data_IF_768033702915
#
_entry.id   IF_768033702915
#
_cell.length_a   1.000
_cell.length_b   1.000
_cell.length_c   1.000
_cell.angle_alpha   90.00
_cell.angle_beta   90.00
_cell.angle_gamma   90.00
#
_symmetry.space_group_name_H-M   'P 1'
#
loop_
_entity.id
_entity.type
_entity.pdbx_description
1 polymer ?
#
# COMPACT_ATOMS: atom_id res chain seq x y z
N UNK A 1 -14.00 54.33 -12.35
CA UNK A 1 -13.72 53.05 -13.73
C UNK A 1 -12.87 51.74 -12.68
N UNK A 2 -13.56 50.98 -12.77
CA UNK A 2 -12.82 49.61 -12.21
C UNK A 2 -11.76 49.24 -12.55
N UNK A 3 -10.63 48.79 -11.61
CA UNK A 3 -9.43 47.66 -11.77
C UNK A 3 -9.40 46.81 -10.39
N UNK A 4 -10.31 45.73 -10.42
CA UNK A 4 -10.59 44.33 -10.20
C UNK A 4 -9.15 44.24 -9.40
N UNK A 5 -9.38 43.80 -7.98
CA UNK A 5 -9.20 43.08 -6.73
C UNK A 5 -8.26 41.87 -7.40
N UNK A 6 -6.87 41.99 -6.80
CA UNK A 6 -6.13 40.38 -6.89
C UNK A 6 -6.52 40.19 -5.50
N UNK A 7 -7.33 39.84 -5.13
CA UNK A 7 -7.38 39.07 -3.89
C UNK A 7 -7.08 37.49 -4.17
N UNK A 8 -5.82 37.41 -3.66
CA UNK A 8 -5.30 36.28 -3.34
C UNK A 8 -6.17 35.71 -2.26
N UNK A 9 -7.25 34.59 -2.52
CA UNK A 9 -7.84 34.01 -1.20
C UNK A 9 -7.02 33.18 -0.92
N UNK A 10 -6.55 33.69 0.14
CA UNK A 10 -5.81 33.43 1.59
C UNK A 10 -6.93 33.36 2.69
N UNK A 11 -7.64 31.85 1.79
CA UNK A 11 -8.02 31.01 2.94
C UNK A 11 -7.40 29.87 3.30
N UNK A 12 -6.84 30.16 4.73
CA UNK A 12 -6.21 29.48 5.36
C UNK A 12 -7.44 29.32 6.63
N UNK A 13 -8.21 28.68 6.36
CA UNK A 13 -9.35 28.29 6.70
C UNK A 13 -9.50 26.35 7.34
N UNK A 14 -8.61 26.15 8.15
CA UNK A 14 -8.13 24.99 8.55
C UNK A 14 -7.31 24.00 7.78
N UNK A 15 -6.01 23.69 8.26
CA UNK A 15 -5.37 23.29 7.19
C UNK A 15 -5.69 21.71 6.74
N UNK A 16 -6.46 21.51 6.00
CA UNK A 16 -6.69 20.56 5.09
C UNK A 16 -6.41 20.92 3.71
N UNK A 17 -5.87 19.84 3.09
CA UNK A 17 -5.31 19.60 1.78
C UNK A 17 -6.52 19.87 0.98
N UNK A 18 -6.48 20.38 0.23
CA UNK A 18 -7.17 20.14 -1.26
C UNK A 18 -7.47 19.44 -1.98
N UNK A 19 -8.67 18.42 -2.67
CA UNK A 19 -8.47 16.87 -2.69
C UNK A 19 -7.37 16.66 -4.33
N UNK A 20 -6.65 18.28 -5.23
CA UNK A 20 -5.49 17.57 -5.79
C UNK A 20 -3.93 17.58 -4.73
N UNK A 21 -4.33 18.25 -4.11
CA UNK A 21 -2.64 18.04 -3.12
C UNK A 21 -2.80 16.85 -2.66
N UNK A 22 -3.88 16.52 -2.01
CA UNK A 22 -4.44 15.04 -1.37
C UNK A 22 -3.96 13.63 -2.31
N UNK A 23 -4.39 13.81 -3.77
CA UNK A 23 -4.39 13.02 -4.32
C UNK A 23 -2.31 12.76 -5.11
N UNK A 24 -2.11 13.76 -4.89
CA UNK A 24 -0.49 14.14 -5.03
C UNK A 24 0.47 13.52 -4.65
N UNK A 25 -0.25 13.63 -2.69
CA UNK A 25 0.30 13.33 -1.63
C UNK A 25 0.02 11.32 -1.72
N UNK A 26 -0.90 11.13 -2.23
CA UNK A 26 -0.99 9.78 -2.03
C UNK A 26 -0.16 8.87 -3.06
N UNK A 27 0.16 9.50 -4.31
CA UNK A 27 0.83 9.46 -5.31
C UNK A 27 2.02 8.97 -4.71
N UNK A 28 2.72 10.30 -4.45
CA UNK A 28 4.03 10.22 -3.90
C UNK A 28 4.47 9.61 -2.38
N UNK A 29 3.28 8.88 -1.51
CA UNK A 29 3.30 8.06 -0.53
C UNK A 29 3.16 6.82 -1.44
N UNK A 30 2.06 6.20 -2.08
CA UNK A 30 2.03 5.01 -3.01
C UNK A 30 3.05 4.92 -3.58
N UNK A 31 4.41 5.14 -4.46
CA UNK A 31 5.39 5.75 -4.97
C UNK A 31 6.64 4.86 -3.86
N UNK A 32 6.64 5.67 -2.67
CA UNK A 32 7.48 5.15 -1.25
C UNK A 32 7.16 3.95 -1.15
N UNK A 33 5.62 3.39 -0.62
CA UNK A 33 5.54 2.35 -0.18
C UNK A 33 5.93 1.19 -1.39
N UNK A 34 5.58 1.81 -2.70
CA UNK A 34 6.52 0.44 -3.60
C UNK A 34 7.93 0.40 -3.27
N UNK A 35 8.57 1.27 -3.53
CA UNK A 35 10.09 1.62 -3.32
C UNK A 35 10.82 0.53 -2.04
N UNK A 36 9.60 0.57 -1.08
CA UNK A 36 9.95 -0.18 0.00
C UNK A 36 9.78 -1.42 -0.28
N UNK A 37 9.14 -2.13 -0.88
CA UNK A 37 9.20 -3.43 -1.46
C UNK A 37 10.14 -3.68 -2.87
N UNK A 38 10.16 -3.14 -3.38
CA UNK A 38 11.09 -2.69 -4.88
C UNK A 38 12.69 -2.64 -4.69
N UNK A 39 13.13 -2.06 -3.63
CA UNK A 39 14.46 -2.02 -2.84
C UNK A 39 15.03 -3.29 -2.16
N UNK A 40 14.31 -4.01 -2.02
CA UNK A 40 14.75 -5.09 -1.15
C UNK A 40 14.98 -6.79 -2.11
N UNK A 41 16.02 -7.17 -1.79
CA UNK A 41 16.45 -8.73 -2.80
C UNK A 41 14.95 -9.76 -2.86
N UNK A 42 14.38 -9.53 -1.92
CA UNK A 42 13.25 -10.17 -2.15
C UNK A 42 11.91 -9.86 -2.93
N UNK A 43 11.75 -8.72 -3.01
CA UNK A 43 11.00 -8.00 -3.63
C UNK A 43 9.44 -7.65 -2.50
N UNK A 44 9.91 -8.68 -1.11
CA UNK A 44 8.84 -7.84 -0.07
C UNK A 44 9.72 -7.03 1.09
N UNK A 45 8.56 -6.01 1.52
CA UNK A 45 9.17 -4.74 2.66
C UNK A 45 9.18 -5.50 3.64
N UNK A 46 9.77 -4.77 4.46
CA UNK A 46 10.43 -5.17 5.80
C UNK A 46 9.21 -4.78 6.64
N UNK A 47 9.13 -4.77 7.76
CA UNK A 47 8.27 -4.54 8.71
C UNK A 47 8.67 -2.68 9.45
N UNK A 48 10.15 -2.55 9.13
CA UNK A 48 10.19 -1.04 9.73
C UNK A 48 11.36 -0.29 8.64
N UNK A 49 11.47 0.34 7.68
CA UNK A 49 11.69 1.20 7.30
C UNK A 49 12.51 3.03 8.01
N UNK A 50 13.40 3.14 8.12
CA UNK A 50 14.07 3.96 8.77
C UNK A 50 14.63 5.07 7.51
N UNK A 51 14.19 6.36 7.40
CA UNK A 51 14.45 7.01 6.14
C UNK A 51 15.96 7.64 6.36
N UNK A 52 16.60 8.18 5.85
CA UNK A 52 17.98 8.98 5.46
C UNK A 52 17.91 9.81 4.94
N UNK A 53 17.35 11.04 5.80
CA UNK A 53 17.54 12.07 5.34
C UNK A 53 18.61 13.77 5.85
N UNK A 54 20.54 12.90 5.45
CA UNK A 54 21.20 13.36 5.87
C UNK A 54 21.74 13.76 4.68
N UNK A 55 21.18 12.83 3.31
CA UNK A 55 21.74 12.78 2.24
C UNK A 55 23.22 12.16 2.19
N UNK A 56 23.35 11.60 3.37
CA UNK A 56 24.72 10.64 2.90
C UNK A 56 24.56 8.83 2.72
N UNK A 57 25.01 8.09 1.85
CA UNK A 57 24.89 6.92 1.74
C UNK A 57 24.52 6.14 1.04
N UNK A 58 23.62 7.12 -0.40
CA UNK A 58 22.83 6.91 -1.35
C UNK A 58 21.98 5.82 -1.59
N UNK A 59 21.32 5.80 -0.50
CA UNK A 59 20.30 4.60 0.08
C UNK A 59 19.13 5.69 0.89
N UNK A 60 18.01 5.78 0.41
CA UNK A 60 16.47 5.78 0.31
C UNK A 60 16.15 5.84 2.34
N UNK A 61 16.41 4.82 2.27
CA UNK A 61 16.06 3.82 4.15
C UNK A 61 16.60 2.87 3.77
N UNK A 62 17.04 1.96 5.42
CA UNK A 62 17.49 1.23 5.87
C UNK A 62 16.25 0.17 7.05
N UNK A 63 16.58 -0.50 7.61
CA UNK A 63 16.09 -1.40 8.23
C UNK A 63 16.84 -1.94 9.36
N UNK A 64 16.58 -1.81 10.77
CA UNK A 64 16.96 -2.40 11.86
C UNK A 64 17.08 -3.75 11.54
N UNK A 65 17.89 -4.70 12.51
CA UNK A 65 18.13 -6.26 11.90
C UNK A 65 16.86 -6.87 12.77
N UNK A 66 16.22 -6.37 13.89
CA UNK A 66 14.72 -6.78 14.35
C UNK A 66 13.70 -6.67 13.43
N UNK A 67 13.42 -5.59 12.48
CA UNK A 67 12.80 -4.90 11.03
C UNK A 67 12.93 -5.86 10.01
N UNK A 68 13.73 -6.66 9.73
CA UNK A 68 14.06 -7.21 8.77
C UNK A 68 12.28 -8.01 8.23
N UNK A 69 11.75 -8.72 9.17
CA UNK A 69 11.12 -9.67 8.66
C UNK A 69 9.44 -8.94 8.42
N UNK A 70 9.58 -9.73 7.28
CA UNK A 70 8.02 -9.45 6.49
C UNK A 70 6.62 -10.67 7.25
N UNK A 71 5.82 -9.97 7.83
CA UNK A 71 4.61 -10.90 8.09
C UNK A 71 3.08 -10.66 7.09
N UNK A 72 3.56 -10.87 5.91
CA UNK A 72 2.76 -10.35 4.90
C UNK A 72 1.38 -9.90 4.72
N UNK A 73 1.86 -8.42 5.23
CA UNK A 73 1.22 -7.51 5.68
C UNK A 73 0.25 -6.50 4.50
N UNK A 74 -0.80 -6.12 4.51
CA UNK A 74 -2.17 -5.70 3.29
C UNK A 74 -1.59 -4.22 3.16
N UNK A 75 -1.09 -3.53 3.84
CA UNK A 75 -1.46 -2.01 3.57
C UNK A 75 -0.86 -1.09 2.52
N UNK A 76 0.34 -1.79 1.72
CA UNK A 76 0.71 -1.61 0.19
C UNK A 76 -0.55 -2.14 -0.48
N UNK A 77 -0.66 -3.31 -0.29
CA UNK A 77 -1.43 -4.03 -1.75
C UNK A 77 -3.34 -3.07 -1.42
N UNK A 78 -3.55 -3.08 -0.10
CA UNK A 78 -4.83 -1.78 0.56
C UNK A 78 -4.44 -0.96 -0.73
N UNK A 79 -3.81 -0.19 -0.59
CA UNK A 79 -3.45 1.17 -1.16
C UNK A 79 -3.15 1.27 -2.37
N UNK A 80 -2.46 0.28 -3.47
CA UNK A 80 -2.64 -0.31 -4.68
C UNK A 80 -3.66 -0.36 -5.34
N UNK A 81 -4.83 -1.03 -4.86
CA UNK A 81 -6.22 -1.45 -4.72
C UNK A 81 -6.68 0.02 -4.85
N UNK A 82 -6.91 0.78 -3.79
CA UNK A 82 -7.35 1.85 -3.88
C UNK A 82 -6.72 3.19 -5.31
N UNK A 83 -5.79 3.18 -5.49
CA UNK A 83 -5.10 3.99 -6.46
C UNK A 83 -5.34 3.38 -7.88
N UNK A 84 -5.26 2.22 -7.91
CA UNK A 84 -6.35 1.53 -8.97
C UNK A 84 -7.54 1.93 -9.28
N UNK A 85 -8.47 1.60 -8.40
CA UNK A 85 -9.74 2.34 -8.63
C UNK A 85 -10.18 3.76 -8.57
N UNK A 86 -9.40 4.48 -8.89
CA UNK A 86 -9.30 6.26 -8.36
C UNK A 86 -8.37 6.47 -9.85
N UNK A 87 -7.25 6.37 -10.12
CA UNK A 87 -6.69 6.74 -11.23
C UNK A 87 -6.61 5.81 -12.42
N UNK A 88 -6.92 4.27 -12.63
CA UNK A 88 -6.61 3.86 -13.86
C UNK A 88 -5.49 3.15 -13.95
N UNK A 89 -4.40 4.41 -13.52
CA UNK A 89 -2.90 3.75 -13.68
C UNK A 89 -2.59 2.66 -13.78
N UNK A 90 -2.00 1.58 -15.12
CA UNK A 90 -2.06 0.26 -14.95
C UNK A 90 -0.69 0.12 -14.28
N UNK A 91 0.44 0.68 -13.53
CA UNK A 91 1.19 0.94 -13.20
C UNK A 91 1.05 -0.10 -11.77
N UNK A 92 -0.06 0.36 -11.29
CA UNK A 92 -0.83 -0.29 -9.87
C UNK A 92 -0.95 -1.37 -9.65
N UNK A 93 -1.20 -1.72 -10.98
CA UNK A 93 -1.92 -3.46 -11.46
C UNK A 93 -0.12 -3.89 -11.15
N UNK A 94 0.93 -3.77 -12.33
CA UNK A 94 1.67 -4.51 -12.29
C UNK A 94 2.82 -4.43 -11.28
N UNK A 95 2.42 -3.56 -10.38
CA UNK A 95 2.92 -3.43 -8.89
C UNK A 95 2.38 -4.36 -8.22
N UNK A 96 1.21 -4.40 -7.62
CA UNK A 96 0.66 -5.47 -7.08
C UNK A 96 1.00 -7.27 -7.56
N UNK A 97 1.16 -7.09 -8.69
CA UNK A 97 1.48 -8.25 -9.30
C UNK A 97 2.62 -8.83 -9.32
N UNK A 98 3.82 -7.87 -9.18
CA UNK A 98 5.24 -7.75 -8.63
C UNK A 98 5.70 -8.26 -6.81
N UNK A 99 4.55 -7.82 -6.11
CA UNK A 99 4.21 -7.82 -4.70
C UNK A 99 3.79 -9.92 -4.93
N UNK A 100 2.80 -10.00 -5.42
CA UNK A 100 2.41 -11.20 -5.32
C UNK A 100 3.22 -12.40 -5.49
N UNK A 101 3.90 -12.27 -6.68
CA UNK A 101 5.19 -13.13 -6.79
C UNK A 101 6.02 -13.12 -6.41
N UNK A 102 6.67 -12.26 -5.24
CA UNK A 102 7.43 -12.40 -4.99
C UNK A 102 6.97 -12.93 -3.46
N UNK A 103 5.80 -12.82 -3.15
CA UNK A 103 5.28 -13.49 -1.84
C UNK A 103 4.96 -15.07 -2.11
N UNK A 104 4.84 -15.49 -3.56
CA UNK A 104 4.69 -16.79 -4.28
C UNK A 104 6.16 -17.85 -4.39
N UNK A 105 7.02 -16.88 -3.92
CA UNK A 105 8.33 -17.49 -4.26
C UNK A 105 9.07 -17.35 -2.93
N UNK A 106 8.86 -16.60 -2.15
CA UNK A 106 9.87 -16.37 -0.88
C UNK A 106 8.90 -17.27 0.56
N UNK A 107 7.72 -16.48 0.59
CA UNK A 107 6.84 -16.99 1.07
C UNK A 107 5.84 -18.48 1.19
N UNK A 108 5.92 -18.76 -0.26
CA UNK A 108 4.96 -20.39 0.37
C UNK A 108 5.40 -21.48 1.00
N UNK A 109 4.84 -22.29 1.77
CA UNK A 109 5.14 -23.16 2.29
C UNK A 109 5.20 -24.51 1.91
N UNK A 110 5.73 -25.79 1.23
CA UNK A 110 5.49 -26.71 0.15
C UNK A 110 4.59 -27.54 0.68
N UNK A 111 4.66 -27.79 1.82
CA UNK A 111 2.84 -28.76 2.28
C UNK A 111 1.90 -27.80 2.13
N UNK A 112 1.52 -26.68 2.28
CA UNK A 112 0.40 -25.91 1.69
C UNK A 112 0.61 -24.40 2.81
N UNK A 113 -0.01 -23.14 1.98
CA UNK A 113 -0.05 -21.78 3.18
C UNK A 113 1.23 -21.43 2.89
N UNK A 114 1.08 -19.99 3.23
CA UNK A 114 2.33 -18.67 3.17
C UNK A 114 3.07 -19.13 5.04
N UNK A 115 3.99 -18.30 4.79
CA UNK A 115 4.25 -18.25 6.00
C UNK A 115 5.51 -16.95 6.35
N UNK A 116 5.13 -16.14 7.13
CA UNK A 116 6.26 -15.18 7.51
C UNK A 116 7.53 -15.28 7.26
N UNK A 117 8.25 -14.13 7.29
CA UNK A 117 9.68 -14.55 6.69
C UNK A 117 10.54 -13.72 7.55
N UNK A 118 12.00 -14.09 8.31
CA UNK A 118 12.81 -13.57 8.90
C UNK A 118 13.18 -12.15 8.33
N UNK A 119 13.59 -12.08 7.44
CA UNK A 119 14.06 -11.05 6.60
C UNK A 119 14.34 -11.06 5.04
N UNK A 120 13.80 -9.84 4.48
CA UNK A 120 13.57 -9.68 3.15
C UNK A 120 15.07 -9.22 2.64
N UNK A 121 16.48 -9.39 3.34
CA UNK A 121 17.56 -9.09 2.20
C UNK A 121 18.04 -10.37 2.47
N UNK A 122 17.33 -11.40 2.71
CA UNK A 122 18.27 -12.70 2.31
C UNK A 122 17.38 -13.62 1.04
N UNK A 123 18.26 -13.70 0.60
CA UNK A 123 17.26 -14.98 -0.91
C UNK A 123 17.18 -16.20 -0.42
N UNK A 124 17.66 -16.21 0.58
CA UNK A 124 17.63 -17.79 1.15
C UNK A 124 16.60 -17.60 2.50
N UNK A 125 15.13 -17.60 2.48
CA UNK A 125 14.59 -17.27 3.28
C UNK A 125 14.00 -18.16 4.72
N UNK A 126 14.20 -17.68 5.75
CA UNK A 126 13.96 -18.72 6.02
C UNK A 126 12.33 -18.21 6.94
N UNK A 127 11.66 -19.74 6.56
CA UNK A 127 9.96 -18.91 6.86
C UNK A 127 9.83 -19.04 8.59
N UNK A 128 9.52 -17.95 9.53
CA UNK A 128 8.38 -18.30 10.42
C UNK A 128 7.36 -19.47 10.16
N UNK A 129 6.81 -20.42 11.14
CA UNK A 129 5.77 -21.18 11.51
C UNK A 129 4.48 -20.49 12.36
N UNK A 130 4.56 -19.40 10.92
CA UNK A 130 3.30 -17.95 11.46
C UNK A 130 2.62 -17.99 10.52
N UNK A 131 1.33 -18.11 10.04
CA UNK A 131 0.49 -17.24 8.75
C UNK A 131 -0.72 -16.32 9.68
N UNK A 132 -0.67 -15.31 9.24
CA UNK A 132 -1.40 -13.74 10.18
C UNK A 132 -2.77 -14.01 9.39
N UNK A 133 -3.94 -14.14 10.33
CA UNK A 133 -4.92 -13.97 9.58
C UNK A 133 -5.22 -13.22 8.69
N UNK A 134 -4.82 -11.55 8.61
CA UNK A 134 -4.38 -10.81 7.49
C UNK A 134 -4.41 -11.33 5.91
N UNK A 135 -3.26 -12.37 5.64
CA UNK A 135 -2.98 -12.98 4.66
C UNK A 135 -4.00 -12.91 3.91
N UNK A 136 -5.00 -13.86 5.04
CA UNK A 136 -6.11 -14.50 4.21
C UNK A 136 -7.52 -12.97 3.69
N UNK A 137 -7.86 -12.23 4.92
CA UNK A 137 -9.08 -11.83 4.76
C UNK A 137 -8.22 -10.24 4.09
N UNK A 138 -7.48 -9.70 3.97
CA UNK A 138 -7.08 -8.82 3.73
C UNK A 138 -5.64 -8.73 2.13
N UNK A 139 -4.71 -9.31 2.40
CA UNK A 139 -3.80 -9.33 1.54
C UNK A 139 -4.11 -9.33 0.40
N UNK A 140 -4.49 -11.17 -0.07
CA UNK A 140 -5.02 -11.65 -1.28
C UNK A 140 -6.49 -11.10 -1.29
N UNK A 141 -7.19 -10.11 -0.43
CA UNK A 141 -8.72 -10.02 -0.85
C UNK A 141 -8.35 -8.66 -1.63
N UNK A 142 -7.33 -7.85 -1.16
CA UNK A 142 -7.17 -6.40 -1.76
C UNK A 142 -6.40 -6.66 -3.31
N UNK A 143 -5.30 -7.78 -3.06
CA UNK A 143 -4.90 -8.42 -4.39
C UNK A 143 -5.58 -8.74 -5.39
N UNK A 144 -7.03 -9.39 -5.04
CA UNK A 144 -7.72 -10.21 -5.82
C UNK A 144 -8.87 -8.58 -6.54
N UNK A 145 -9.04 -8.14 -5.25
CA UNK A 145 -9.94 -6.84 -5.82
C UNK A 145 -9.20 -5.67 -7.11
N UNK A 146 -8.12 -5.56 -6.84
CA UNK A 146 -7.19 -5.09 -7.66
C UNK A 146 -7.38 -5.37 -9.10
N UNK A 147 -7.15 -6.68 -9.25
CA UNK A 147 -7.37 -7.26 -10.39
C UNK A 147 -8.79 -7.33 -11.16
N UNK A 148 -9.79 -7.50 -10.34
CA UNK A 148 -11.19 -7.70 -10.66
C UNK A 148 -11.99 -6.74 -11.59
N UNK A 149 -13.15 -7.01 -12.05
CA UNK A 149 -13.61 -5.74 -12.62
C UNK A 149 -14.13 -4.39 -11.72
N UNK A 150 -14.02 -3.35 -11.71
CA UNK A 150 -14.30 -1.85 -11.25
C UNK A 150 -15.51 -1.92 -10.52
N UNK A 151 -16.67 -2.76 -10.55
CA UNK A 151 -18.81 -2.80 -10.52
C UNK A 151 -18.05 -3.85 -9.23
N UNK A 152 -17.05 -4.74 -8.62
CA UNK A 152 -17.22 -5.58 -7.41
C UNK A 152 -17.04 -4.69 -6.35
N UNK A 153 -17.46 -4.54 -5.51
CA UNK A 153 -17.27 -3.48 -4.21
C UNK A 153 -17.00 -2.19 -4.76
N UNK A 154 -17.70 -1.76 -5.66
CA UNK A 154 -17.92 -0.31 -5.51
C UNK A 154 -17.74 0.84 -4.34
N UNK A 155 -16.60 1.65 -4.38
CA UNK A 155 -16.14 2.85 -3.11
C UNK A 155 -16.86 3.89 -2.74
N UNK A 156 -18.25 4.12 -3.29
CA UNK A 156 -19.25 4.45 -3.27
C UNK A 156 -20.41 4.09 -2.10
N UNK A 157 -20.18 2.76 -2.73
CA UNK A 157 -21.46 1.92 -2.14
C UNK A 157 -20.73 1.26 -0.95
N UNK A 158 -19.42 0.79 -0.97
CA UNK A 158 -18.61 0.11 0.28
C UNK A 158 -17.78 0.91 1.01
N UNK A 159 -17.68 0.29 2.23
CA UNK A 159 -16.37 0.92 2.98
C UNK A 159 -16.12 -0.38 3.39
N UNK A 160 -14.94 -0.26 3.22
CA UNK A 160 -13.86 -1.48 4.03
C UNK A 160 -13.56 -0.74 5.66
N UNK A 161 -13.82 -1.92 6.34
CA UNK A 161 -13.06 -2.30 7.52
C UNK A 161 -11.39 -1.95 7.71
N UNK A 162 -10.89 -1.93 9.13
CA UNK A 162 -9.31 -1.72 8.99
C UNK A 162 -8.95 -3.24 8.60
N UNK A 163 -9.76 -4.21 8.37
CA UNK A 163 -9.21 -5.90 8.51
C UNK A 163 -9.70 -6.13 6.99
N UNK A 164 -9.91 -5.27 6.14
CA UNK A 164 -10.51 -5.58 4.80
C UNK A 164 -12.12 -6.11 4.93
N UNK A 165 -12.99 -5.91 5.51
CA UNK A 165 -14.22 -6.75 5.46
C UNK A 165 -15.39 -5.01 5.01
N UNK A 166 -15.98 -5.65 3.91
CA UNK A 166 -16.73 -4.53 3.35
C UNK A 166 -18.21 -4.44 4.22
N UNK A 167 -18.50 -3.36 4.30
CA UNK A 167 -19.49 -2.99 5.16
C UNK A 167 -20.42 -1.82 4.15
N UNK A 168 -21.81 -2.08 4.00
CA UNK A 168 -22.24 -1.30 3.01
C UNK A 168 -22.56 -0.15 3.82
N UNK A 169 -22.51 1.29 3.05
CA UNK A 169 -22.56 3.01 3.05
C UNK A 169 -23.85 3.00 3.51
N UNK A 170 -24.45 3.81 4.55
CA UNK A 170 -25.74 4.07 4.89
C UNK A 170 -25.66 5.36 4.15
N UNK A 171 -26.47 5.58 2.82
CA UNK A 171 -27.06 6.81 2.73
C UNK A 171 -28.22 7.52 3.72
N UNK A 172 -27.78 9.22 3.78
CA UNK A 172 -29.09 9.34 4.47
C UNK A 172 -31.00 9.43 3.85
N UNK A 173 -31.78 9.03 4.34
CA UNK A 173 -32.42 9.22 3.66
C UNK A 173 -33.00 10.78 3.15
N UNK A 174 -33.12 11.41 2.11
CA UNK A 174 -33.31 12.92 1.36
C UNK A 174 -34.66 13.34 1.95
#
# INVERSE_FOLDING_TARGET
>A
AASTASTANASVARGQLSAAEQMQLAEELMETCWLMYARTPTGLAAEIAVFHTDGRGGVDFSSSQQDRHSLLRPETTESLFVMWRLTKDPKYRARGWAIFEAFRSFARVESGGYASIESVYELQVQLRDHMETFWLSETLKYLWLLFSEDDVLPLDEWVLNTQAHPMPIRRKAE
#
